data_IF_920491575525
#
_entry.id   IF_920491575525
#
_cell.length_a   1.000
_cell.length_b   1.000
_cell.length_c   1.000
_cell.angle_alpha   90.00
_cell.angle_beta   90.00
_cell.angle_gamma   90.00
#
_symmetry.space_group_name_H-M   'P 1'
#
loop_
_entity.id
_entity.type
_entity.pdbx_description
1 polymer ?
#
# COMPACT_ATOMS: atom_id res chain seq x y z
N UNK A 1 13.95 -36.15 5.44
CA UNK A 1 14.57 -35.16 6.57
C UNK A 1 15.13 -34.30 5.22
N UNK A 2 14.56 -32.99 5.80
CA UNK A 2 14.78 -31.65 5.21
C UNK A 2 14.21 -31.49 3.68
N UNK A 3 13.09 -30.97 3.88
CA UNK A 3 12.66 -29.75 2.26
C UNK A 3 12.59 -29.12 2.78
N UNK A 4 12.89 -28.05 1.41
CA UNK A 4 13.10 -26.40 2.22
C UNK A 4 12.20 -25.56 2.36
N UNK A 5 11.83 -25.16 3.19
CA UNK A 5 10.75 -24.19 3.69
C UNK A 5 11.07 -23.11 2.48
N UNK A 6 10.65 -22.65 1.49
CA UNK A 6 10.62 -21.98 0.76
C UNK A 6 10.01 -20.51 0.76
N UNK A 7 10.76 -19.85 1.61
CA UNK A 7 10.56 -18.38 2.25
C UNK A 7 10.16 -17.94 0.99
N UNK A 8 9.41 -17.21 0.03
CA UNK A 8 9.19 -16.74 -1.01
C UNK A 8 9.94 -15.22 -0.50
N UNK A 9 11.21 -14.74 -0.20
CA UNK A 9 12.08 -13.77 -0.12
C UNK A 9 11.69 -12.42 -1.78
N UNK A 10 10.83 -12.10 -1.29
CA UNK A 10 10.50 -10.72 -2.38
C UNK A 10 12.11 -9.77 -1.78
N UNK A 11 13.01 -10.74 -2.43
CA UNK A 11 14.08 -9.04 -2.93
C UNK A 11 14.67 -9.43 -4.27
N UNK A 12 14.06 -9.77 -5.37
CA UNK A 12 14.92 -9.88 -6.81
C UNK A 12 14.13 -9.73 -7.84
N UNK A 13 13.43 -7.93 -8.20
CA UNK A 13 12.67 -7.55 -9.11
C UNK A 13 13.11 -6.07 -9.55
N UNK A 14 14.62 -5.89 -9.36
CA UNK A 14 14.90 -4.74 -9.83
C UNK A 14 15.76 -4.89 -11.07
N UNK A 15 15.25 -5.49 -11.98
CA UNK A 15 16.03 -4.87 -13.31
C UNK A 15 15.27 -5.39 -14.79
N UNK A 16 14.23 -5.22 -15.30
CA UNK A 16 14.16 -4.62 -16.57
C UNK A 16 14.04 -3.47 -17.72
N UNK A 17 14.56 -2.32 -17.69
CA UNK A 17 13.96 -1.56 -18.31
C UNK A 17 13.85 -1.86 -20.08
N UNK A 18 13.02 -2.22 -20.95
CA UNK A 18 12.61 -1.68 -22.04
C UNK A 18 11.51 -0.99 -22.30
N UNK A 19 11.26 -0.08 -22.89
CA UNK A 19 9.55 0.16 -24.31
C UNK A 19 8.79 -0.31 -23.79
N UNK A 20 8.13 0.93 -23.82
CA UNK A 20 6.50 1.34 -24.80
C UNK A 20 5.72 0.50 -24.47
N UNK A 21 5.08 -0.13 -23.18
CA UNK A 21 3.59 -0.03 -22.73
C UNK A 21 3.11 0.48 -22.16
N UNK A 22 2.04 0.97 -21.77
CA UNK A 22 1.68 1.28 -20.36
C UNK A 22 1.26 -0.22 -19.40
N UNK A 23 2.08 -0.28 -18.75
CA UNK A 23 2.10 -1.46 -18.17
C UNK A 23 1.86 -0.72 -16.30
N UNK A 24 1.14 -0.15 -16.11
CA UNK A 24 -0.08 -0.21 -15.18
C UNK A 24 0.86 -1.28 -14.33
N UNK A 25 1.78 -1.09 -13.69
CA UNK A 25 2.00 -2.52 -12.77
C UNK A 25 1.01 -2.36 -11.68
N UNK A 26 0.10 -2.99 -11.93
CA UNK A 26 -0.80 -4.13 -10.57
C UNK A 26 -0.40 -3.81 -9.62
N UNK A 27 0.41 -3.05 -8.60
CA UNK A 27 0.71 -3.55 -7.45
C UNK A 27 0.05 -4.75 -6.98
N UNK A 28 -0.23 -5.40 -7.24
CA UNK A 28 -0.71 -7.26 -6.93
C UNK A 28 -0.94 -7.05 -5.31
N UNK A 29 -2.00 -6.89 -4.57
CA UNK A 29 -1.91 -7.00 -3.41
C UNK A 29 -1.61 -8.21 -2.97
N UNK A 30 -0.85 -8.38 -3.02
CA UNK A 30 -0.26 -9.81 -2.21
C UNK A 30 -0.38 -9.75 -0.93
N UNK A 31 -1.79 -9.90 -0.25
CA UNK A 31 -1.71 -10.61 1.27
C UNK A 31 -1.38 -12.05 0.85
N UNK A 32 0.05 -12.53 1.13
CA UNK A 32 0.29 -13.28 1.69
C UNK A 32 -0.46 -14.44 2.95
N UNK A 33 -1.27 -15.48 2.41
CA UNK A 33 -2.45 -15.76 3.49
C UNK A 33 -1.44 -17.33 3.54
N UNK A 34 -1.86 -17.20 5.27
CA UNK A 34 -1.60 -19.07 5.83
C UNK A 34 -2.85 -19.77 5.03
N UNK A 35 -2.46 -20.72 4.17
CA UNK A 35 -2.92 -21.52 3.58
C UNK A 35 -2.72 -22.70 4.51
N UNK A 36 -3.53 -23.90 4.36
CA UNK A 36 -2.78 -25.47 4.57
C UNK A 36 -2.98 -25.80 3.95
N UNK A 37 -2.76 -27.11 3.42
CA UNK A 37 -2.26 -27.63 2.61
C UNK A 37 -3.80 -27.86 1.95
N UNK A 38 -4.95 -28.24 2.26
CA UNK A 38 -6.24 -28.30 1.76
C UNK A 38 -6.65 -27.19 1.03
N UNK A 39 -5.73 -26.11 1.40
CA UNK A 39 -6.02 -24.51 0.81
C UNK A 39 -7.21 -23.69 1.97
N UNK A 40 -7.57 -24.39 2.81
CA UNK A 40 -8.45 -23.35 4.10
C UNK A 40 -7.30 -22.41 4.85
N UNK A 41 -8.21 -21.32 4.81
CA UNK A 41 -7.46 -20.01 5.42
C UNK A 41 -7.49 -20.49 7.15
N UNK A 42 -6.23 -20.10 7.95
CA UNK A 42 -6.16 -20.55 9.44
C UNK A 42 -6.07 -19.15 10.05
N UNK A 43 -6.01 -18.23 9.09
CA UNK A 43 -5.89 -16.83 9.91
C UNK A 43 -7.12 -16.13 10.59
N UNK A 44 -7.20 -15.89 11.96
CA UNK A 44 -8.22 -15.00 12.50
C UNK A 44 -8.56 -14.02 11.71
N UNK A 45 -7.15 -13.15 11.06
CA UNK A 45 -7.17 -11.70 10.63
C UNK A 45 -6.40 -11.56 9.49
N UNK A 46 -6.69 -10.72 8.16
CA UNK A 46 -5.48 -10.23 7.27
C UNK A 46 -5.37 -8.55 8.18
N UNK A 47 -4.06 -8.69 8.29
CA UNK A 47 -3.77 -6.83 8.68
C UNK A 47 -3.29 -5.92 8.09
N UNK A 48 -3.52 -4.83 7.75
CA UNK A 48 -3.53 -3.62 7.28
C UNK A 48 -2.09 -3.35 7.47
N UNK A 49 -1.93 -3.02 5.92
CA UNK A 49 -0.08 -2.81 5.32
C UNK A 49 -0.21 -1.10 5.30
N UNK A 50 0.73 -0.32 5.77
CA UNK A 50 0.86 0.58 5.32
C UNK A 50 1.66 1.20 4.09
N UNK A 51 0.29 1.98 3.18
CA UNK A 51 0.72 2.40 1.58
C UNK A 51 1.82 2.87 1.57
N UNK A 52 3.10 3.72 2.41
CA UNK A 52 4.39 4.23 2.41
C UNK A 52 5.38 3.69 2.36
N UNK A 53 5.64 2.33 3.73
CA UNK A 53 6.21 1.43 3.44
C UNK A 53 6.23 0.04 3.64
N UNK A 54 4.94 -0.61 3.40
CA UNK A 54 4.53 -1.88 3.00
C UNK A 54 4.96 -2.66 4.61
N UNK A 55 4.59 -2.05 5.66
CA UNK A 55 4.88 -2.60 7.18
C UNK A 55 3.50 -2.80 7.66
N UNK A 56 3.18 -3.93 8.20
CA UNK A 56 2.29 -4.10 8.67
C UNK A 56 1.90 -3.66 10.10
N UNK A 57 0.52 -2.87 10.04
CA UNK A 57 -0.16 -2.04 11.29
C UNK A 57 -0.51 -3.30 12.31
N UNK A 58 0.25 -2.99 13.49
CA UNK A 58 0.25 -3.77 14.41
C UNK A 58 -1.21 -2.95 15.24
N UNK A 59 -2.07 -4.20 16.17
CA UNK A 59 -3.38 -3.81 16.43
C UNK A 59 -3.47 -2.84 17.80
N UNK A 60 -2.19 -2.64 18.41
CA UNK A 60 -1.41 -1.78 19.47
C UNK A 60 -0.70 -0.50 19.14
N UNK A 61 -1.10 -0.09 17.34
CA UNK A 61 -0.29 0.78 17.17
C UNK A 61 -1.17 2.08 16.93
N UNK A 62 -1.77 2.94 17.85
CA UNK A 62 -2.51 4.24 17.93
C UNK A 62 -2.11 5.00 17.46
N UNK A 63 -1.15 4.97 17.03
CA UNK A 63 -0.22 5.83 16.59
C UNK A 63 -0.34 5.87 14.79
N UNK A 64 -0.88 4.84 13.91
CA UNK A 64 -1.13 4.65 12.87
C UNK A 64 -2.99 5.66 12.28
N UNK A 65 -2.67 5.85 11.40
CA UNK A 65 -4.23 6.68 10.73
C UNK A 65 -4.38 6.01 9.19
N UNK A 66 -5.91 6.00 9.27
CA UNK A 66 -6.20 6.00 7.66
C UNK A 66 -6.61 7.78 7.58
N UNK A 67 -6.58 7.77 6.23
CA UNK A 67 -6.64 9.27 5.77
C UNK A 67 -7.19 8.49 4.34
N UNK A 68 -8.72 9.30 4.41
CA UNK A 68 -9.43 9.12 3.05
C UNK A 68 -9.68 10.38 2.40
N UNK A 69 -8.93 10.33 1.34
CA UNK A 69 -8.77 11.78 0.70
C UNK A 69 -10.41 11.38 -0.71
N UNK A 70 -11.37 12.62 -0.27
CA UNK A 70 -12.09 12.29 -1.42
C UNK A 70 -12.07 13.19 -2.01
N UNK A 71 -12.17 12.88 -3.62
CA UNK A 71 -12.15 12.61 -4.65
C UNK A 71 -13.23 14.33 -5.18
N UNK A 72 -13.08 14.68 -5.92
CA UNK A 72 -14.06 16.11 -6.52
C UNK A 72 -14.63 16.50 -7.98
N UNK A 73 -15.60 16.58 -8.27
CA UNK A 73 -16.08 16.37 -9.81
C UNK A 73 -15.35 17.92 -9.93
N UNK A 74 -14.88 18.03 -11.12
CA UNK A 74 -14.23 19.63 -11.71
C UNK A 74 -15.26 20.59 -11.99
N UNK A 75 -16.13 19.90 -12.11
CA UNK A 75 -17.30 21.33 -12.56
C UNK A 75 -18.52 21.53 -11.30
N UNK A 76 -18.72 20.85 -10.74
CA UNK A 76 -19.74 21.10 -9.58
C UNK A 76 -19.07 21.61 -8.24
N UNK A 77 -17.94 21.16 -8.31
CA UNK A 77 -16.58 21.11 -6.77
C UNK A 77 -17.11 20.23 -5.83
N UNK A 78 -18.57 19.73 -5.90
CA UNK A 78 -19.04 18.60 -5.12
C UNK A 78 -18.17 17.57 -4.97
N UNK A 79 -18.06 17.04 -3.61
CA UNK A 79 -17.33 15.96 -3.19
C UNK A 79 -18.27 14.46 -3.61
N UNK A 80 -17.12 13.54 -5.00
CA UNK A 80 -17.39 12.10 -5.08
C UNK A 80 -17.95 11.39 -3.90
N UNK A 81 -18.50 10.17 -4.51
CA UNK A 81 -18.46 9.38 -3.48
C UNK A 81 -17.38 8.22 -3.63
N UNK A 82 -16.39 8.96 -4.53
CA UNK A 82 -15.00 7.82 -4.56
C UNK A 82 -14.36 8.66 -3.67
N UNK A 83 -13.39 7.91 -2.70
CA UNK A 83 -12.54 8.51 -2.29
C UNK A 83 -11.07 7.03 -2.07
N UNK A 84 -10.05 8.07 -2.07
CA UNK A 84 -8.78 7.18 -1.82
C UNK A 84 -8.50 6.96 -0.50
N UNK A 85 -8.19 6.42 0.18
CA UNK A 85 -7.95 5.60 1.44
C UNK A 85 -6.05 5.26 1.50
N UNK A 86 -5.17 6.05 2.13
CA UNK A 86 -3.71 5.88 2.47
C UNK A 86 -4.24 5.23 4.10
N UNK A 87 -3.07 4.01 4.36
CA UNK A 87 -2.85 3.81 5.48
C UNK A 87 -1.07 4.26 5.99
N UNK A 88 -1.05 5.38 6.79
CA UNK A 88 0.03 5.88 7.51
C UNK A 88 0.37 4.91 8.92
N UNK A 89 1.82 3.99 8.61
CA UNK A 89 1.72 3.63 10.35
C UNK A 89 2.61 4.44 11.32
N UNK A 90 2.42 4.39 12.25
CA UNK A 90 2.82 5.42 13.58
C UNK A 90 4.48 5.70 13.64
N UNK A 91 5.08 4.49 13.23
CA UNK A 91 6.40 4.44 12.74
C UNK A 91 7.16 5.91 11.78
N UNK A 92 6.66 5.90 10.65
CA UNK A 92 6.58 7.64 9.93
C UNK A 92 6.41 8.41 10.20
N UNK A 93 5.71 8.62 11.36
CA UNK A 93 4.50 10.02 12.05
C UNK A 93 5.75 10.17 13.20
N UNK A 94 6.51 9.16 13.93
CA UNK A 94 7.07 9.21 15.10
C UNK A 94 8.77 10.47 14.25
N UNK A 95 9.04 9.55 13.06
CA UNK A 95 10.22 10.46 12.29
C UNK A 95 9.88 11.73 11.66
N UNK A 96 8.68 12.22 11.51
CA UNK A 96 8.12 13.12 10.95
C UNK A 96 8.33 12.66 9.20
N UNK A 97 8.56 11.58 8.80
CA UNK A 97 8.56 11.93 7.28
C UNK A 97 7.26 11.56 7.00
N UNK A 98 5.92 12.07 7.72
CA UNK A 98 4.74 11.19 7.31
C UNK A 98 4.19 12.32 5.83
N UNK A 99 4.71 13.68 5.81
CA UNK A 99 4.19 14.08 4.76
C UNK A 99 4.20 14.06 3.68
N UNK A 100 6.10 13.77 3.46
CA UNK A 100 6.85 13.54 2.05
C UNK A 100 6.32 12.13 1.96
N UNK A 101 5.65 11.50 2.63
CA UNK A 101 5.68 9.84 2.19
C UNK A 101 3.88 10.47 1.37
N UNK A 102 2.84 11.19 2.22
CA UNK A 102 1.73 11.03 2.14
C UNK A 102 1.80 12.19 0.39
N UNK A 103 2.74 13.33 0.33
CA UNK A 103 2.52 14.28 -1.04
C UNK A 103 3.69 12.99 -2.11
N UNK A 104 4.11 12.09 -1.96
CA UNK A 104 4.46 10.91 -2.79
C UNK A 104 3.78 10.41 -3.13
N UNK A 105 2.61 9.87 -2.76
CA UNK A 105 1.26 9.00 -2.60
C UNK A 105 0.27 9.90 -3.60
N UNK A 106 0.30 11.38 -3.36
CA UNK A 106 -0.70 12.12 -3.61
C UNK A 106 -0.43 12.25 -5.58
N UNK A 107 1.06 12.54 -5.12
CA UNK A 107 1.96 12.72 -6.81
C UNK A 107 1.33 11.66 -7.76
N UNK A 108 1.89 10.27 -7.17
CA UNK A 108 1.09 9.03 -8.10
C UNK A 108 0.08 8.67 -8.15
N UNK A 109 -1.06 9.27 -7.34
CA UNK A 109 -2.25 8.79 -7.48
C UNK A 109 -3.15 10.62 -8.50
N UNK A 110 -2.08 11.21 -9.12
CA UNK A 110 -2.85 12.56 -9.50
C UNK A 110 -3.65 13.50 -9.07
N UNK A 111 -3.76 12.79 -7.67
CA UNK A 111 -4.03 14.15 -6.70
C UNK A 111 -3.86 15.41 -6.41
N UNK A 112 -2.33 15.53 -6.78
CA UNK A 112 -1.72 17.04 -7.22
C UNK A 112 -0.79 16.51 -8.41
N UNK A 113 -0.48 18.00 -8.85
CA UNK A 113 -0.07 18.14 -9.96
C UNK A 113 1.55 17.94 -9.49
N UNK A 114 1.94 17.41 -10.46
CA UNK A 114 3.95 17.25 -10.69
C UNK A 114 4.93 18.09 -11.09
N UNK A 115 4.27 19.10 -11.25
CA UNK A 115 5.10 20.71 -10.81
C UNK A 115 4.64 21.50 -9.73
N UNK A 116 4.83 21.94 -9.24
CA UNK A 116 5.23 22.62 -7.98
C UNK A 116 6.19 23.31 -8.05
#
# INVERSE_FOLDING_TARGET
FLFPLRLCTCENFRRFALVGLNFRVFFNKITVNMQNDAGEFVDLYCPRKCSASNRIIHAKDHASIQLAIADVDPSTGTILDSSKIYAICGNIRRMGESDDCITRLAKKDSVLPRNL
#
